data_IF_107631171980
#
_entry.id   IF_107631171980
#
_cell.length_a   1.000
_cell.length_b   1.000
_cell.length_c   1.000
_cell.angle_alpha   90.00
_cell.angle_beta   90.00
_cell.angle_gamma   90.00
#
_symmetry.space_group_name_H-M   'P 1'
#
loop_
_entity.id
_entity.type
_entity.pdbx_description
1 polymer ?
#
# COMPACT_ATOMS: atom_id res chain seq x y z
N UNK A 1 10.46 57.44 -11.35
CA UNK A 1 11.09 56.98 -12.76
C UNK A 1 12.47 56.74 -12.39
N UNK A 2 13.81 57.41 -12.11
CA UNK A 2 15.01 57.60 -12.24
C UNK A 2 15.73 56.60 -11.14
N UNK A 3 14.64 56.34 -9.79
CA UNK A 3 15.31 55.52 -9.03
C UNK A 3 14.80 54.03 -9.74
N UNK A 4 13.72 54.11 -9.88
CA UNK A 4 13.17 52.36 -11.22
C UNK A 4 14.18 52.03 -12.06
N UNK A 5 14.68 52.95 -13.00
CA UNK A 5 15.72 52.77 -13.78
C UNK A 5 16.92 52.85 -13.02
N UNK A 6 17.15 53.22 -12.17
CA UNK A 6 18.78 52.72 -11.60
C UNK A 6 18.95 51.44 -10.96
N UNK A 7 17.84 50.78 -10.23
CA UNK A 7 17.72 50.15 -9.66
C UNK A 7 17.50 48.66 -10.80
N UNK A 8 16.78 48.95 -11.90
CA UNK A 8 16.78 47.80 -12.96
C UNK A 8 17.78 47.81 -13.84
N UNK A 9 18.44 49.24 -13.82
CA UNK A 9 20.09 48.93 -14.59
C UNK A 9 21.13 48.04 -13.95
N UNK A 10 21.16 48.08 -12.72
CA UNK A 10 22.66 48.09 -11.70
C UNK A 10 21.91 46.64 -11.16
N UNK A 11 21.04 46.03 -11.14
CA UNK A 11 20.41 44.93 -10.87
C UNK A 11 21.25 43.59 -11.24
N UNK A 12 21.70 43.38 -12.27
CA UNK A 12 22.96 43.07 -12.82
C UNK A 12 24.42 42.81 -12.14
N UNK A 13 24.51 43.84 -11.20
CA UNK A 13 26.12 44.33 -10.58
C UNK A 13 25.45 44.07 -9.30
N UNK A 14 24.55 44.69 -8.64
CA UNK A 14 23.86 44.20 -7.22
C UNK A 14 23.14 43.80 -7.12
N UNK A 15 22.99 42.47 -6.94
CA UNK A 15 22.05 41.43 -6.12
C UNK A 15 20.95 42.04 -4.82
N UNK A 16 21.70 42.87 -4.89
CA UNK A 16 21.17 42.95 -2.88
C UNK A 16 20.14 44.45 -3.18
N UNK A 17 19.79 45.01 -4.51
CA UNK A 17 19.35 46.13 -4.63
C UNK A 17 17.62 45.37 -4.29
N UNK A 18 16.58 46.12 -3.64
CA UNK A 18 15.10 45.50 -3.63
C UNK A 18 14.63 45.36 -4.99
N UNK A 19 13.90 44.54 -5.74
CA UNK A 19 13.43 44.11 -7.29
C UNK A 19 11.86 45.77 -7.47
N UNK A 20 12.46 46.36 -8.48
CA UNK A 20 11.07 46.80 -8.36
C UNK A 20 9.77 46.47 -8.83
N UNK A 21 8.70 46.34 -8.40
CA UNK A 21 7.29 45.84 -8.52
C UNK A 21 6.98 46.66 -9.95
N UNK A 22 6.15 45.66 -10.43
CA UNK A 22 5.40 45.93 -11.61
C UNK A 22 4.54 46.60 -11.94
N UNK A 23 3.65 46.91 -10.62
CA UNK A 23 2.81 47.40 -10.00
C UNK A 23 3.09 49.03 -9.91
N UNK A 24 4.18 49.70 -9.29
CA UNK A 24 5.14 50.90 -9.32
C UNK A 24 5.14 51.07 -10.98
N UNK A 25 5.74 50.05 -11.82
CA UNK A 25 6.23 50.36 -12.99
C UNK A 25 4.52 51.23 -13.90
N UNK A 26 3.76 50.19 -14.01
CA UNK A 26 2.47 50.49 -14.52
C UNK A 26 1.94 51.80 -14.13
N UNK A 27 1.97 51.95 -12.78
CA UNK A 27 1.74 53.52 -12.03
C UNK A 27 2.21 54.44 -12.74
N UNK A 28 3.37 54.36 -12.85
CA UNK A 28 4.99 55.67 -13.35
C UNK A 28 4.40 55.95 -14.71
N UNK A 29 4.18 54.64 -15.63
CA UNK A 29 3.64 54.71 -16.91
C UNK A 29 2.49 55.40 -17.58
N UNK A 30 1.14 55.32 -16.70
CA UNK A 30 -0.06 55.56 -16.16
C UNK A 30 -0.33 57.62 -15.88
N UNK A 31 0.75 57.97 -15.53
CA UNK A 31 0.81 59.34 -15.38
C UNK A 31 0.18 59.99 -16.49
N UNK A 32 -0.61 60.91 -16.36
CA UNK A 32 -0.94 61.98 -17.27
C UNK A 32 -0.90 63.37 -17.02
N UNK A 33 -0.09 64.37 -18.11
CA UNK A 33 0.39 63.90 -19.40
C UNK A 33 1.96 63.63 -19.70
N UNK A 34 1.67 62.57 -20.36
CA UNK A 34 2.75 61.60 -20.89
C UNK A 34 3.65 62.92 -21.05
N UNK A 35 4.84 62.62 -19.94
CA UNK A 35 5.86 63.19 -20.05
C UNK A 35 7.10 63.11 -21.63
N UNK A 36 6.51 64.34 -22.46
CA UNK A 36 6.89 64.23 -23.78
C UNK A 36 8.24 63.63 -24.03
N UNK A 37 8.59 62.77 -24.67
CA UNK A 37 10.26 62.17 -24.96
C UNK A 37 11.43 62.08 -23.80
N UNK A 38 10.98 61.65 -22.82
CA UNK A 38 11.54 61.42 -22.01
C UNK A 38 12.52 60.21 -21.92
N UNK A 39 13.47 60.20 -22.39
CA UNK A 39 14.52 58.90 -22.73
C UNK A 39 13.89 57.93 -21.45
N UNK A 40 13.74 58.40 -20.06
CA UNK A 40 13.83 57.37 -19.54
C UNK A 40 12.49 56.40 -19.03
N UNK A 41 11.40 57.46 -19.80
CA UNK A 41 10.03 56.71 -20.40
C UNK A 41 9.91 55.94 -21.09
N UNK A 42 10.54 55.84 -22.40
CA UNK A 42 10.89 54.64 -23.48
C UNK A 42 11.77 53.34 -22.84
N UNK A 43 12.77 53.80 -21.91
CA UNK A 43 13.19 52.51 -21.54
C UNK A 43 12.83 51.90 -20.73
N UNK A 44 11.59 52.80 -19.43
CA UNK A 44 11.23 52.16 -18.79
C UNK A 44 9.63 51.22 -19.44
N UNK A 45 9.36 51.45 -20.41
CA UNK A 45 7.94 50.82 -21.26
C UNK A 45 8.51 49.79 -22.03
N UNK A 46 10.08 49.46 -22.14
CA UNK A 46 10.57 48.20 -23.14
C UNK A 46 10.34 47.36 -21.91
N UNK A 47 11.08 47.87 -20.34
CA UNK A 47 10.98 46.52 -19.67
C UNK A 47 9.92 46.05 -19.34
N UNK A 48 8.70 47.26 -19.20
CA UNK A 48 7.46 46.66 -18.64
C UNK A 48 6.64 46.05 -19.79
N UNK A 49 7.16 46.08 -21.25
CA UNK A 49 6.87 44.97 -22.36
C UNK A 49 7.69 43.38 -21.78
N UNK A 50 8.62 43.57 -22.06
CA UNK A 50 9.25 42.58 -21.00
C UNK A 50 8.98 41.79 -20.03
N UNK A 51 8.70 42.17 -19.20
CA UNK A 51 8.06 41.92 -18.07
C UNK A 51 6.77 41.12 -18.17
N UNK A 52 5.66 41.58 -19.22
CA UNK A 52 4.38 40.52 -19.76
C UNK A 52 5.02 39.77 -20.63
N UNK A 53 5.71 39.89 -21.01
CA UNK A 53 6.05 38.58 -22.15
C UNK A 53 6.30 37.61 -20.91
N UNK A 54 7.46 37.71 -19.94
CA UNK A 54 7.36 36.76 -18.81
C UNK A 54 6.27 36.36 -17.88
N UNK A 55 5.40 37.33 -17.36
CA UNK A 55 4.52 36.94 -16.79
C UNK A 55 3.30 35.92 -17.84
N UNK A 56 3.25 35.88 -19.10
CA UNK A 56 2.58 35.22 -20.20
C UNK A 56 3.47 34.05 -20.07
N UNK A 57 4.65 34.08 -20.68
CA UNK A 57 5.74 32.76 -20.47
C UNK A 57 5.32 31.97 -18.92
N UNK A 58 5.38 32.17 -18.00
CA UNK A 58 5.27 31.79 -16.67
C UNK A 58 3.62 31.17 -16.85
N UNK A 59 2.50 31.81 -17.06
CA UNK A 59 1.04 32.20 -16.79
C UNK A 59 1.17 30.56 -17.90
N UNK A 60 1.49 30.45 -18.99
CA UNK A 60 1.29 29.54 -19.94
C UNK A 60 2.36 28.22 -19.16
N UNK A 61 3.19 27.99 -18.69
CA UNK A 61 4.30 26.79 -17.58
C UNK A 61 3.43 26.77 -16.47
N UNK A 62 2.86 27.34 -16.00
CA UNK A 62 1.67 26.97 -14.74
C UNK A 62 0.73 26.33 -15.02
N UNK A 63 -0.20 26.99 -16.35
CA UNK A 63 -1.36 26.31 -16.69
C UNK A 63 -1.25 24.48 -17.94
N UNK A 64 -0.10 24.55 -18.27
CA UNK A 64 0.43 23.36 -18.79
C UNK A 64 1.57 22.28 -18.02
N UNK A 65 1.37 20.98 -18.68
CA UNK A 65 2.25 19.84 -18.39
C UNK A 65 3.85 20.24 -18.68
N UNK A 66 4.52 21.19 -17.65
CA UNK A 66 5.89 21.41 -18.51
C UNK A 66 6.55 20.08 -17.50
N UNK A 67 7.85 20.26 -18.41
CA UNK A 67 9.34 19.55 -17.74
C UNK A 67 9.85 20.33 -16.84
N UNK A 68 10.58 19.46 -16.24
CA UNK A 68 11.11 19.71 -14.48
C UNK A 68 12.12 21.10 -14.92
N UNK A 69 12.98 21.21 -16.06
CA UNK A 69 14.29 21.68 -16.72
C UNK A 69 13.62 22.62 -17.23
N UNK A 70 12.57 22.76 -17.69
CA UNK A 70 11.57 23.45 -18.28
C UNK A 70 11.35 24.81 -17.05
N UNK A 71 10.56 24.02 -16.35
CA UNK A 71 10.11 25.05 -15.13
C UNK A 71 11.46 25.68 -14.35
N UNK A 72 12.78 24.90 -14.37
CA UNK A 72 13.41 25.80 -13.41
C UNK A 72 14.34 26.53 -14.32
N UNK A 73 14.77 26.39 -15.61
CA UNK A 73 15.18 26.96 -16.35
C UNK A 73 14.03 28.61 -16.76
N UNK A 74 12.89 28.61 -16.58
CA UNK A 74 12.06 29.60 -16.75
C UNK A 74 12.24 29.82 -15.49
N UNK A 75 12.43 29.59 -14.39
CA UNK A 75 12.55 29.97 -12.60
C UNK A 75 13.88 30.60 -12.63
N UNK A 76 14.72 30.25 -13.20
CA UNK A 76 16.00 30.85 -12.79
C UNK A 76 16.20 32.28 -13.95
N UNK A 77 15.46 32.46 -15.11
CA UNK A 77 15.49 33.52 -16.02
C UNK A 77 14.55 34.20 -15.35
N UNK A 78 13.03 34.03 -14.11
CA UNK A 78 12.16 34.60 -13.52
C UNK A 78 13.34 35.68 -12.50
N UNK A 79 14.07 34.90 -11.96
CA UNK A 79 14.84 35.54 -10.71
C UNK A 79 16.15 36.18 -11.13
N UNK A 80 16.90 35.91 -12.41
CA UNK A 80 17.91 37.19 -13.24
C UNK A 80 16.64 38.12 -13.42
N UNK A 81 15.44 38.19 -13.26
CA UNK A 81 14.66 39.36 -13.71
C UNK A 81 14.74 40.82 -12.80
N UNK A 82 15.07 41.76 -13.48
CA UNK A 82 15.00 42.92 -12.42
C UNK A 82 13.78 43.46 -11.80
N UNK A 83 12.62 43.23 -12.19
CA UNK A 83 11.40 43.42 -12.33
C UNK A 83 10.94 42.42 -11.79
N UNK A 84 10.12 42.66 -10.30
CA UNK A 84 9.02 41.87 -9.24
C UNK A 84 8.13 41.43 -9.95
N UNK A 85 7.69 40.27 -9.99
CA UNK A 85 6.16 39.78 -10.69
C UNK A 85 5.51 38.96 -9.96
N UNK A 86 4.52 38.87 -9.04
CA UNK A 86 3.76 38.08 -8.24
C UNK A 86 3.65 36.34 -8.80
N UNK A 87 3.87 36.35 -10.09
CA UNK A 87 3.59 35.22 -10.57
C UNK A 87 4.94 33.94 -10.33
N UNK A 88 6.40 35.16 -10.22
CA UNK A 88 7.44 34.49 -10.30
C UNK A 88 7.03 33.59 -8.40
N UNK A 89 6.57 34.04 -7.33
CA UNK A 89 6.00 33.06 -6.05
C UNK A 89 5.32 31.85 -6.79
N UNK A 90 4.11 31.94 -7.82
CA UNK A 90 3.68 30.71 -7.86
C UNK A 90 4.71 30.04 -8.17
N UNK A 91 5.36 30.19 -9.58
CA UNK A 91 6.25 29.28 -10.31
C UNK A 91 7.76 28.31 -9.07
N UNK A 92 7.96 29.39 -8.40
CA UNK A 92 8.75 29.04 -7.24
C UNK A 92 8.01 27.96 -6.39
N UNK A 93 6.53 28.26 -5.54
CA UNK A 93 5.80 27.15 -5.41
C UNK A 93 5.30 25.51 -6.10
N UNK A 94 5.24 25.84 -7.22
CA UNK A 94 5.25 24.48 -7.98
C UNK A 94 6.35 24.08 -8.32
N UNK A 95 7.67 24.78 -8.49
CA UNK A 95 9.05 23.62 -8.42
C UNK A 95 9.13 23.34 -7.37
N UNK A 96 9.11 24.27 -6.36
CA UNK A 96 9.54 23.28 -5.16
C UNK A 96 8.45 22.68 -4.55
N UNK A 97 7.22 22.30 -4.41
CA UNK A 97 6.45 21.42 -4.51
C UNK A 97 6.74 20.09 -5.19
N UNK A 98 7.41 20.07 -6.71
CA UNK A 98 7.52 19.28 -7.63
C UNK A 98 8.68 18.68 -7.33
N UNK A 99 10.02 19.50 -6.59
CA UNK A 99 11.08 19.22 -5.75
C UNK A 99 10.84 17.97 -4.89
N UNK A 100 9.97 18.43 -3.64
CA UNK A 100 9.79 17.89 -2.80
C UNK A 100 8.51 16.53 -2.87
N UNK A 101 8.10 16.52 -4.09
CA UNK A 101 7.47 14.66 -4.56
C UNK A 101 8.26 14.12 -4.96
N UNK A 102 9.43 14.72 -5.55
CA UNK A 102 10.48 13.92 -6.58
C UNK A 102 11.20 13.25 -5.49
N UNK A 103 11.74 14.02 -4.47
CA UNK A 103 12.25 13.56 -3.01
C UNK A 103 11.67 12.89 -2.34
N UNK A 104 10.20 12.80 -2.49
CA UNK A 104 9.49 11.42 -1.91
C UNK A 104 9.09 10.15 -2.35
N UNK A 105 9.13 10.31 -3.62
CA UNK A 105 8.60 9.65 -4.75
C UNK A 105 10.33 8.70 -4.90
N UNK A 106 10.99 9.01 -4.92
CA UNK A 106 12.47 8.40 -4.77
C UNK A 106 12.77 7.25 -3.87
N UNK A 107 12.05 7.64 -2.35
CA UNK A 107 12.42 6.66 -1.60
C UNK A 107 11.47 5.27 -2.01
N UNK A 108 10.73 5.29 -2.99
CA UNK A 108 9.91 4.58 -3.06
C UNK A 108 10.22 3.76 -4.59
N UNK A 109 11.56 3.95 -4.84
CA UNK A 109 11.60 3.36 -6.12
C UNK A 109 12.77 2.04 -5.98
N UNK A 110 12.31 0.97 -6.44
CA UNK A 110 12.16 -0.49 -5.74
C UNK A 110 13.97 -0.61 -5.52
N UNK A 111 14.85 0.04 -6.40
CA UNK A 111 16.34 -0.03 -6.18
C UNK A 111 16.52 0.25 -5.10
N UNK A 112 15.95 1.48 -4.19
CA UNK A 112 16.40 1.90 -3.07
C UNK A 112 15.62 1.63 -1.89
N UNK A 113 14.53 1.27 -2.25
CA UNK A 113 13.46 0.62 -1.13
C UNK A 113 14.00 -0.28 -0.06
N UNK A 114 14.53 0.00 1.27
CA UNK A 114 14.48 -0.82 2.04
C UNK A 114 13.45 -1.53 2.97
N UNK A 115 12.08 -1.16 3.12
CA UNK A 115 10.82 -1.07 3.71
C UNK A 115 10.02 -0.95 2.78
N UNK A 116 8.94 -1.96 3.71
CA UNK A 116 7.85 -2.35 2.77
C UNK A 116 6.40 -1.21 2.67
N UNK A 117 6.23 -0.79 1.64
CA UNK A 117 5.29 0.33 1.14
C UNK A 117 4.07 0.20 1.08
N UNK A 118 3.60 1.00 1.90
CA UNK A 118 1.97 1.08 1.99
C UNK A 118 1.38 1.41 0.44
N UNK A 119 0.26 0.69 0.57
CA UNK A 119 -0.56 1.05 -1.15
C UNK A 119 -1.12 2.98 -0.87
N UNK A 120 -1.82 2.83 0.72
CA UNK A 120 -2.46 4.30 0.36
C UNK A 120 -1.35 5.29 -0.03
N UNK A 121 0.20 5.26 0.14
CA UNK A 121 1.57 6.62 0.10
C UNK A 121 1.23 6.37 -1.33
N UNK A 122 1.49 5.49 -2.42
CA UNK A 122 1.12 5.53 -3.65
C UNK A 122 0.09 6.06 -4.27
N UNK A 123 -1.33 5.53 -3.80
CA UNK A 123 -2.56 6.64 -4.36
C UNK A 123 -2.63 8.11 -3.76
N UNK A 124 -1.78 8.80 -2.93
CA UNK A 124 -1.20 9.98 -2.10
C UNK A 124 -0.54 10.53 -3.23
N UNK A 125 0.84 9.74 -3.91
CA UNK A 125 1.91 10.50 -4.69
C UNK A 125 1.43 10.28 -6.35
N UNK A 126 0.42 9.87 -6.56
CA UNK A 126 -0.05 9.82 -7.55
C UNK A 126 -1.38 10.94 -7.97
N UNK A 127 -2.02 11.09 -6.48
CA UNK A 127 -3.07 12.67 -6.80
C UNK A 127 -2.14 13.88 -7.05
N UNK A 128 -1.09 13.47 -5.72
CA UNK A 128 0.17 15.04 -5.55
C UNK A 128 0.60 15.17 -7.28
N UNK A 129 1.27 14.54 -8.00
CA UNK A 129 1.33 14.65 -9.00
C UNK A 129 0.48 15.12 -10.16
N UNK A 130 -0.43 14.54 -10.24
CA UNK A 130 -2.03 14.78 -11.02
C UNK A 130 -2.03 16.51 -10.87
N UNK A 131 -2.05 16.79 -9.31
CA UNK A 131 -2.34 18.40 -9.08
C UNK A 131 -1.14 19.11 -9.89
N UNK A 132 0.07 18.60 -9.40
CA UNK A 132 1.24 19.62 -9.77
C UNK A 132 1.68 19.70 -11.34
N UNK A 133 1.18 18.99 -12.09
CA UNK A 133 1.09 19.24 -13.41
C UNK A 133 2.20 19.24 -14.32
N UNK A 134 3.38 18.55 -13.58
CA UNK A 134 4.62 18.74 -14.30
C UNK A 134 4.68 17.16 -14.59
N UNK A 135 5.66 17.23 -15.98
CA UNK A 135 6.18 16.12 -16.28
C UNK A 135 7.72 15.12 -15.88
N UNK A 136 7.45 14.41 -15.02
CA UNK A 136 8.61 13.62 -14.36
C UNK A 136 8.98 12.45 -14.75
N UNK A 137 9.96 11.51 -14.89
CA UNK A 137 10.46 10.19 -15.16
C UNK A 137 9.58 9.16 -14.32
N UNK A 138 9.42 9.87 -13.19
CA UNK A 138 9.50 8.90 -11.24
C UNK A 138 8.29 8.62 -11.84
N UNK A 139 7.43 9.82 -12.41
CA UNK A 139 5.51 9.04 -12.43
C UNK A 139 5.16 7.80 -13.61
N UNK A 140 6.37 7.32 -14.25
CA UNK A 140 6.01 6.55 -15.21
C UNK A 140 6.11 5.07 -14.12
N UNK A 141 7.10 4.87 -13.66
CA UNK A 141 7.82 4.00 -12.51
C UNK A 141 6.69 3.69 -11.42
N UNK A 142 6.10 5.21 -10.73
CA UNK A 142 5.49 5.14 -9.92
C UNK A 142 3.94 4.34 -10.51
N UNK A 143 3.29 4.74 -11.70
CA UNK A 143 2.17 4.34 -12.13
C UNK A 143 2.57 2.56 -12.83
N UNK A 144 3.55 2.34 -13.32
CA UNK A 144 3.50 0.99 -13.22
C UNK A 144 3.82 0.08 -12.42
N UNK A 145 4.25 0.69 -10.55
CA UNK A 145 3.84 0.23 -9.61
C UNK A 145 2.17 -0.07 -9.13
N UNK A 146 1.91 1.21 -9.10
CA UNK A 146 0.54 0.80 -8.90
C UNK A 146 -0.19 -0.14 -9.68
N UNK A 147 -0.35 -0.09 -10.98
CA UNK A 147 -0.51 -1.06 -12.00
C UNK A 147 -0.53 -2.63 -11.25
N UNK A 148 0.70 -2.82 -10.90
CA UNK A 148 0.90 -3.91 -10.29
C UNK A 148 0.46 -4.10 -9.18
N UNK A 149 0.28 -3.37 -8.48
CA UNK A 149 -0.39 -3.35 -6.92
C UNK A 149 -1.95 -3.98 -7.55
N UNK A 150 -2.04 -2.84 -8.11
CA UNK A 150 -3.46 -2.85 -8.57
C UNK A 150 -3.94 -4.71 -8.90
N UNK A 151 -3.46 -4.87 -9.96
CA UNK A 151 -3.36 -6.43 -10.34
C UNK A 151 -3.32 -7.58 -9.31
N UNK A 152 -2.00 -7.46 -8.33
CA UNK A 152 -1.86 -8.40 -7.51
C UNK A 152 -3.44 -8.55 -6.40
N UNK A 153 -4.47 -7.07 -5.97
CA UNK A 153 -5.17 -6.59 -5.30
C UNK A 153 -5.97 -7.73 -5.93
N UNK A 154 -6.52 -7.34 -7.43
CA UNK A 154 -7.45 -7.86 -7.73
C UNK A 154 -7.66 -9.53 -8.15
N UNK A 155 -6.10 -9.88 -8.36
CA UNK A 155 -5.94 -11.53 -7.65
C UNK A 155 -6.63 -12.15 -6.69
N UNK A 156 -5.65 -11.48 -5.65
CA UNK A 156 -5.59 -12.07 -4.59
C UNK A 156 -7.44 -11.88 -4.08
N UNK A 157 -7.79 -10.84 -4.87
CA UNK A 157 -9.59 -11.02 -4.31
C UNK A 157 -10.35 -11.51 -4.90
N UNK A 158 -10.06 -12.11 -6.05
CA UNK A 158 -10.71 -13.02 -6.61
C UNK A 158 -10.69 -14.42 -6.02
N UNK A 159 -9.23 -15.09 -5.55
CA UNK A 159 -9.09 -15.87 -4.62
C UNK A 159 -9.76 -15.53 -3.44
N UNK A 160 -10.01 -14.70 -2.63
CA UNK A 160 -10.57 -14.61 -1.49
C UNK A 160 -11.91 -15.19 -1.34
N UNK A 161 -13.00 -14.51 -2.77
CA UNK A 161 -14.05 -14.98 -3.15
C UNK A 161 -14.70 -15.79 -3.33
N UNK A 162 -13.81 -16.83 -3.77
CA UNK A 162 -14.22 -18.16 -4.34
C UNK A 162 -13.47 -19.59 -2.99
N UNK A 163 -13.85 -20.43 -2.96
CA UNK A 163 -12.80 -21.24 -2.05
C UNK A 163 -11.70 -21.61 -2.90
N UNK A 164 -10.69 -21.30 -2.70
CA UNK A 164 -9.15 -22.14 -3.18
C UNK A 164 -8.40 -22.54 -2.48
N UNK A 165 -7.99 -23.59 -3.22
CA UNK A 165 -7.18 -24.59 -2.49
C UNK A 165 -5.84 -23.98 -1.64
N UNK A 166 -5.34 -24.79 -0.85
CA UNK A 166 -3.73 -24.00 -0.17
C UNK A 166 -2.50 -23.98 -1.47
N UNK A 167 -2.70 -25.24 -2.36
CA UNK A 167 -1.70 -24.83 -3.41
C UNK A 167 -2.04 -23.48 -4.44
N UNK A 168 -3.33 -23.50 -4.91
CA UNK A 168 -3.69 -22.28 -5.53
C UNK A 168 -2.99 -20.86 -4.77
N UNK A 169 -3.40 -20.68 -3.37
CA UNK A 169 -2.58 -19.52 -2.84
C UNK A 169 -1.48 -19.96 -2.38
N UNK A 170 -0.54 -21.17 -2.10
CA UNK A 170 1.10 -21.00 -2.40
C UNK A 170 1.93 -20.30 -3.84
N UNK A 171 1.11 -20.50 -4.86
CA UNK A 171 1.28 -20.13 -6.24
C UNK A 171 1.44 -18.80 -6.23
N UNK A 172 0.42 -17.56 -5.83
CA UNK A 172 -0.25 -16.49 -5.65
C UNK A 172 1.16 -16.21 -4.84
N UNK A 173 1.18 -16.51 -3.83
CA UNK A 173 2.15 -15.57 -2.59
C UNK A 173 3.80 -15.62 -3.15
N UNK A 174 4.25 -16.98 -3.73
CA UNK A 174 5.17 -16.84 -4.69
C UNK A 174 5.61 -16.21 -5.98
N UNK A 175 4.39 -15.89 -6.40
CA UNK A 175 4.61 -15.04 -7.52
C UNK A 175 4.69 -13.44 -7.13
N UNK A 176 4.31 -13.16 -5.92
CA UNK A 176 4.16 -12.08 -5.13
C UNK A 176 4.90 -12.06 -4.09
N UNK A 177 6.10 -12.45 -3.88
CA UNK A 177 6.94 -12.57 -2.52
C UNK A 177 7.91 -11.52 -2.37
N UNK A 178 8.25 -11.18 -3.61
CA UNK A 178 9.66 -9.76 -3.49
C UNK A 178 8.66 -8.57 -4.49
N UNK A 179 7.50 -8.94 -3.77
CA UNK A 179 6.57 -7.56 -3.76
C UNK A 179 7.03 -6.62 -2.84
N UNK A 180 7.58 -5.34 -2.95
CA UNK A 180 7.69 -4.28 -2.11
C UNK A 180 6.18 -3.30 -1.65
N UNK A 181 5.39 -3.56 -2.23
CA UNK A 181 4.31 -2.91 -1.89
C UNK A 181 2.93 -3.67 -0.46
N UNK A 182 3.23 -3.51 0.58
CA UNK A 182 2.31 -3.94 1.22
C UNK A 182 0.61 -4.22 1.03
N UNK A 183 -0.12 -5.24 0.30
CA UNK A 183 -1.76 -5.14 -0.48
C UNK A 183 -2.05 -5.89 1.06
N UNK A 184 -3.24 -5.22 1.38
CA UNK A 184 -4.03 -5.84 2.41
C UNK A 184 -4.38 -7.02 2.19
N UNK A 185 -4.93 -7.22 0.64
CA UNK A 185 -5.09 -8.70 0.28
C UNK A 185 -4.25 -9.74 0.59
N UNK A 186 -3.69 -9.51 0.12
CA UNK A 186 -2.41 -10.33 -0.02
C UNK A 186 -1.45 -10.84 1.44
N UNK A 187 -2.01 -9.67 2.37
CA UNK A 187 -1.26 -10.45 3.48
C UNK A 187 -2.44 -10.90 4.39
N UNK A 188 -3.77 -10.99 4.09
CA UNK A 188 -4.72 -11.32 4.41
C UNK A 188 -4.79 -13.55 3.83
N UNK A 189 -4.26 -13.25 2.46
CA UNK A 189 -3.38 -14.56 1.94
C UNK A 189 -2.74 -15.39 2.85
N UNK A 190 -2.09 -14.25 3.05
CA UNK A 190 -0.37 -14.90 3.86
C UNK A 190 -0.97 -15.29 5.11
N UNK A 191 -1.81 -14.80 6.01
CA UNK A 191 -2.26 -15.26 7.30
C UNK A 191 -3.49 -16.43 6.95
N UNK A 192 -4.02 -16.58 6.29
CA UNK A 192 -5.15 -17.84 5.54
C UNK A 192 -3.67 -18.93 5.43
N UNK A 193 -3.09 -18.53 4.69
CA UNK A 193 -1.94 -19.77 4.39
C UNK A 193 -1.54 -20.24 5.65
N UNK A 194 -1.02 -19.47 6.61
CA UNK A 194 -0.27 -19.60 7.91
C UNK A 194 -1.62 -20.41 8.88
N UNK A 195 -2.66 -20.47 8.79
CA UNK A 195 -3.81 -21.04 9.31
C UNK A 195 -3.77 -22.43 9.47
N UNK A 196 -4.25 -22.75 7.87
CA UNK A 196 -3.99 -23.56 7.53
C UNK A 196 -3.12 -24.67 7.59
N UNK A 197 -1.26 -24.11 7.21
CA UNK A 197 -0.48 -25.26 7.43
C UNK A 197 -0.09 -25.35 8.77
N UNK A 198 -0.67 -24.47 10.28
CA UNK A 198 -0.48 -24.68 11.47
C UNK A 198 -1.72 -25.68 11.63
N UNK A 199 -2.75 -25.76 10.92
CA UNK A 199 -3.94 -26.43 11.59
C UNK A 199 -3.68 -28.21 10.40
N UNK A 200 -3.08 -28.27 9.33
CA UNK A 200 -2.63 -29.74 8.91
C UNK A 200 -1.20 -29.89 9.95
N UNK A 201 -0.10 -29.32 10.38
CA UNK A 201 0.36 -29.80 11.24
C UNK A 201 0.02 -29.96 12.69
N UNK A 202 -1.16 -29.64 13.26
CA UNK A 202 -2.04 -30.02 14.19
C UNK A 202 -2.42 -31.72 13.68
N UNK A 203 -3.12 -31.63 12.86
CA UNK A 203 -3.88 -33.20 12.11
C UNK A 203 -2.73 -33.77 12.16
N UNK A 204 -1.73 -34.04 11.62
CA UNK A 204 -0.69 -34.77 11.63
C UNK A 204 0.36 -35.67 12.45
N UNK A 205 -0.33 -34.63 13.49
CA UNK A 205 0.67 -34.79 15.06
C UNK A 205 -0.53 -36.02 15.82
N UNK A 206 -1.77 -35.59 15.67
CA UNK A 206 -3.08 -36.26 16.32
C UNK A 206 -3.02 -37.64 15.30
N UNK A 207 -2.75 -37.55 13.73
CA UNK A 207 -2.83 -38.60 13.02
C UNK A 207 -1.66 -39.89 13.25
N UNK A 208 -0.42 -39.27 13.47
CA UNK A 208 0.51 -40.33 14.31
C UNK A 208 0.43 -40.96 15.21
N UNK A 209 -0.55 -40.69 16.21
CA UNK A 209 -0.50 -41.41 17.42
C UNK A 209 -2.00 -41.84 18.04
N UNK A 210 -2.95 -41.39 16.67
CA UNK A 210 -3.98 -42.23 17.17
C UNK A 210 -4.34 -43.74 17.37
N UNK A 211 -3.95 -44.89 16.66
CA UNK A 211 -4.18 -45.95 17.20
C UNK A 211 -3.34 -47.10 18.51
N UNK A 212 -2.40 -45.61 19.01
CA UNK A 212 -1.32 -46.40 20.12
C UNK A 212 -2.33 -45.73 21.42
N UNK A 213 -3.28 -45.11 21.55
CA UNK A 213 -3.62 -44.69 22.80
C UNK A 213 -4.71 -45.41 22.90
N UNK A 214 -4.44 -45.43 24.23
CA UNK A 214 -5.77 -46.09 25.00
C UNK A 214 -6.89 -45.51 25.70
N UNK A 215 -6.66 -44.10 25.53
CA UNK A 215 -7.82 -42.80 25.62
C UNK A 215 -8.75 -42.43 24.36
N UNK A 216 -9.19 -44.00 23.92
CA UNK A 216 -10.33 -43.29 22.68
C UNK A 216 -11.09 -42.16 22.81
N UNK A 217 -11.91 -41.85 24.09
CA UNK A 217 -12.57 -40.67 24.13
C UNK A 217 -12.34 -39.57 23.94
N UNK A 218 -11.05 -39.26 24.40
CA UNK A 218 -10.01 -38.04 24.37
C UNK A 218 -9.64 -38.29 22.68
N UNK A 219 -9.24 -39.37 22.12
CA UNK A 219 -8.95 -39.05 20.51
C UNK A 219 -10.65 -38.49 19.51
N UNK A 220 -11.72 -39.02 20.02
CA UNK A 220 -13.04 -38.73 19.40
C UNK A 220 -13.25 -37.15 19.62
N UNK A 221 -12.60 -36.35 20.80
CA UNK A 221 -12.88 -35.09 21.91
C UNK A 221 -12.15 -34.28 20.35
N UNK A 222 -11.00 -34.56 20.66
CA UNK A 222 -9.20 -33.82 20.03
C UNK A 222 -10.04 -33.41 18.07
N UNK A 223 -10.52 -35.03 17.73
CA UNK A 223 -10.89 -35.03 16.43
C UNK A 223 -12.02 -34.10 15.74
N UNK A 224 -12.86 -34.42 17.08
CA UNK A 224 -14.42 -33.37 16.78
C UNK A 224 -13.78 -31.96 16.92
N UNK A 225 -12.94 -31.26 17.49
CA UNK A 225 -12.11 -30.00 17.41
C UNK A 225 -11.65 -29.69 16.23
N UNK A 226 -10.87 -30.68 15.62
CA UNK A 226 -9.76 -29.94 14.72
C UNK A 226 -11.01 -30.69 13.24
N UNK A 227 -12.13 -31.33 13.23
CA UNK A 227 -12.96 -31.04 12.19
C UNK A 227 -13.65 -29.76 12.01
N UNK A 228 -14.27 -28.79 13.73
CA UNK A 228 -14.83 -27.74 14.05
C UNK A 228 -13.65 -26.65 13.56
N UNK A 229 -12.14 -26.84 13.56
CA UNK A 229 -11.48 -25.97 13.52
C UNK A 229 -11.48 -25.85 11.87
N UNK A 230 -11.33 -27.02 11.05
CA UNK A 230 -10.73 -27.07 9.69
C UNK A 230 -12.01 -26.50 8.58
N UNK A 231 -13.65 -26.99 9.50
CA UNK A 231 -14.51 -26.53 8.70
C UNK A 231 -14.60 -24.69 9.00
N UNK A 232 -13.76 -23.93 10.11
CA UNK A 232 -13.68 -22.85 9.78
C UNK A 232 -12.43 -22.01 9.13
N UNK A 233 -11.71 -22.76 8.36
CA UNK A 233 -10.96 -21.97 7.59
C UNK A 233 -11.60 -22.02 6.12
N UNK A 234 -10.94 -20.75 5.89
CA UNK A 234 -10.71 -19.87 4.73
C UNK A 234 -10.77 -20.44 3.64
N UNK A 235 -9.80 -21.37 3.51
CA UNK A 235 -8.97 -22.43 2.62
C UNK A 235 -9.48 -23.71 2.81
N UNK A 236 -9.57 -24.12 1.53
CA UNK A 236 -9.63 -25.74 1.46
C UNK A 236 -8.35 -26.30 1.60
N UNK A 237 -8.68 -27.47 2.72
CA UNK A 237 -7.40 -28.20 2.67
C UNK A 237 -7.74 -29.70 2.25
N UNK A 238 -7.30 -30.50 1.98
CA UNK A 238 -7.55 -31.77 1.54
C UNK A 238 -7.59 -32.75 2.58
N UNK A 239 -6.98 -32.64 3.72
CA UNK A 239 -6.79 -33.40 4.62
C UNK A 239 -8.17 -33.26 5.61
N UNK A 240 -9.06 -31.85 5.61
CA UNK A 240 -10.40 -32.11 6.42
C UNK A 240 -11.70 -33.40 6.00
N UNK A 241 -11.42 -34.09 4.81
CA UNK A 241 -12.59 -34.90 4.45
C UNK A 241 -11.58 -36.49 5.14
N UNK A 242 -10.18 -36.37 5.23
CA UNK A 242 -9.31 -37.59 5.87
C UNK A 242 -9.71 -37.35 7.27
N UNK A 243 -9.91 -36.39 8.26
CA UNK A 243 -10.39 -36.48 10.04
C UNK A 243 -11.44 -36.39 9.60
N UNK A 244 -12.24 -36.41 8.75
CA UNK A 244 -13.95 -36.73 9.27
C UNK A 244 -14.05 -38.27 8.95
N UNK A 245 -13.19 -39.05 8.12
CA UNK A 245 -13.57 -40.64 8.07
C UNK A 245 -12.98 -40.83 9.28
N UNK A 246 -11.11 -40.31 9.87
CA UNK A 246 -11.12 -40.97 11.35
C UNK A 246 -11.60 -40.90 12.35
N UNK A 247 -12.94 -39.68 12.27
CA UNK A 247 -13.28 -39.59 13.37
C UNK A 247 -14.59 -40.54 13.67
N UNK A 248 -15.36 -40.24 12.73
CA UNK A 248 -16.03 -41.52 12.09
C UNK A 248 -15.57 -43.23 12.64
N UNK A 249 -14.14 -43.45 12.19
CA UNK A 249 -13.93 -44.78 12.94
C UNK A 249 -13.81 -44.89 14.58
N UNK A 250 -12.92 -43.36 15.03
CA UNK A 250 -12.87 -43.36 16.16
C UNK A 250 -13.90 -43.67 17.40
N UNK A 251 -15.22 -42.71 16.91
CA UNK A 251 -16.57 -43.05 17.23
C UNK A 251 -17.00 -44.60 17.34
N UNK A 252 -16.26 -45.25 16.29
CA UNK A 252 -16.94 -46.57 16.43
C UNK A 252 -16.01 -47.61 17.02
N UNK A 253 -14.99 -47.03 17.34
CA UNK A 253 -13.69 -47.63 18.69
C UNK A 253 -14.49 -47.55 20.09
N UNK A 254 -14.58 -46.31 20.34
CA UNK A 254 -15.42 -45.73 21.53
C UNK A 254 -16.88 -46.75 21.63
N UNK A 255 -17.83 -46.76 20.57
CA UNK A 255 -18.99 -47.99 20.58
C UNK A 255 -18.59 -48.94 21.00
N UNK A 256 -17.81 -49.93 19.96
CA UNK A 256 -17.29 -51.36 20.70
C UNK A 256 -16.81 -51.44 22.23
N UNK A 257 -16.17 -50.66 22.36
CA UNK A 257 -15.47 -50.52 23.92
C UNK A 257 -16.64 -50.72 24.91
N UNK A 258 -17.48 -50.16 24.76
CA UNK A 258 -18.52 -49.65 25.93
C UNK A 258 -19.58 -51.11 25.47
N UNK A 259 -19.17 -51.64 24.52
CA UNK A 259 -20.35 -53.25 24.14
C UNK A 259 -19.43 -54.10 24.73
N UNK A 260 -18.27 -54.43 24.95
CA UNK A 260 -17.19 -55.07 25.44
C UNK A 260 -17.16 -54.68 26.61
N UNK A 261 -17.24 -53.81 27.51
CA UNK A 261 -16.92 -53.40 28.84
C UNK A 261 -18.79 -54.13 29.21
N UNK A 262 -19.84 -53.44 29.01
CA UNK A 262 -21.01 -53.80 29.27
C UNK A 262 -20.91 -55.67 29.27
N UNK A 263 -20.44 -56.39 28.02
CA UNK A 263 -20.40 -57.55 28.34
C UNK A 263 -19.37 -58.58 29.16
N UNK A 264 -18.19 -57.92 29.36
CA UNK A 264 -17.37 -58.14 30.59
C UNK A 264 -18.65 -58.01 32.11
N UNK A 265 -18.88 -56.95 32.43
CA UNK A 265 -19.82 -56.86 33.32
C UNK A 265 -20.91 -57.83 33.45
N UNK A 266 -21.48 -58.34 32.68
CA UNK A 266 -22.75 -59.62 32.60
C UNK A 266 -21.90 -60.68 32.27
N UNK A 267 -20.47 -60.53 32.08
CA UNK A 267 -19.83 -62.03 32.59
C UNK A 267 -19.62 -62.24 34.21
N UNK A 268 -19.28 -60.91 34.68
CA UNK A 268 -18.63 -60.74 35.93
C UNK A 268 -19.42 -61.34 36.78
N UNK A 269 -21.26 -60.77 36.32
CA UNK A 269 -22.59 -61.29 36.73
C UNK A 269 -22.53 -62.28 36.67
N UNK A 270 -22.69 -63.47 35.90
CA UNK A 270 -22.54 -64.64 35.57
C UNK A 270 -21.62 -65.68 36.23
N UNK A 271 -20.54 -65.00 36.51
CA UNK A 271 -19.89 -65.64 37.49
C UNK A 271 -20.01 -65.75 38.51
N UNK A 272 -20.47 -64.38 39.25
CA UNK A 272 -20.89 -64.38 40.11
C UNK A 272 -22.10 -65.65 40.72
N UNK A 273 -23.07 -65.68 40.07
CA UNK A 273 -24.23 -66.48 40.08
C UNK A 273 -23.62 -67.95 39.64
N UNK A 274 -23.07 -68.54 39.41
CA UNK A 274 -22.53 -69.54 38.96
C UNK A 274 -21.39 -70.05 39.90
N UNK A 275 -20.39 -69.42 40.44
CA UNK A 275 -20.00 -69.56 42.14
C UNK A 275 -20.89 -69.16 43.21
N UNK A 276 -22.01 -68.85 43.01
CA UNK A 276 -23.14 -68.60 43.96
C UNK A 276 -24.37 -69.73 44.14
N UNK A 277 -24.04 -70.87 44.36
CA UNK A 277 -25.19 -71.85 44.87
C UNK A 277 -24.00 -72.93 45.95
N UNK A 278 -24.39 -72.64 47.38
CA UNK A 278 -24.70 -73.24 48.53
C UNK A 278 -23.43 -73.14 49.38
N UNK A 279 -23.27 -72.34 50.60
CA UNK A 279 -23.75 -73.19 51.79
C UNK A 279 -24.16 -72.37 53.03
N UNK A 280 -25.70 -72.83 54.03
CA UNK A 280 -26.29 -72.42 54.73
C UNK A 280 -25.78 -72.35 55.93
N UNK A 281 -26.29 -71.97 56.51
CA UNK A 281 -25.86 -71.66 58.41
C UNK A 281 -25.06 -70.87 59.32
N UNK A 282 -25.10 -70.33 60.10
CA UNK A 282 -26.02 -70.35 61.24
C UNK A 282 -26.60 -68.53 61.21
#
# INVERSE_FOLDING_TARGET
MRDCLFRIQNWSSCRDLERVHMESINELLNVQPVPCNEPGHIKLKEYAEEAKLLIQAIDSALMSFSKMFELESLYSRACDFPIYVKQIEKLSQKVSSAKAWLQSARKYIPDKCSAAIDVDVLYKLKLEISELQVELPERGLLLDLLRQAESCQAECNETLKTPSTLKNIETILQEWDDFPVKIPELMLLRQHRIGAVSWIARCNKILFNIHDREDQHAVVDELSCLVKDGASLRIQVDELPLIEIELKKARCRVKALKVIHALLCFQGYIWWWYVGICICVF
#
